data_IF_956695152566
#
_entry.id   IF_956695152566
#
_cell.length_a   1.000
_cell.length_b   1.000
_cell.length_c   1.000
_cell.angle_alpha   90.00
_cell.angle_beta   90.00
_cell.angle_gamma   90.00
#
_symmetry.space_group_name_H-M   'P 1'
#
loop_
_entity.id
_entity.type
_entity.pdbx_description
1 polymer ?
#
# COMPACT_ATOMS: atom_id res chain seq x y z
N UNK A 1 54.30 -47.95 43.15
CA UNK A 1 53.80 -48.23 44.50
C UNK A 1 53.83 -47.07 45.48
N UNK A 2 52.97 -46.65 46.42
CA UNK A 2 52.84 -45.63 47.22
C UNK A 2 52.55 -44.40 46.35
N UNK A 3 50.80 -43.95 46.82
CA UNK A 3 49.88 -42.47 47.10
C UNK A 3 50.60 -41.36 48.00
N UNK A 4 50.53 -40.21 47.79
CA UNK A 4 50.22 -39.72 48.60
C UNK A 4 49.48 -38.45 48.11
N UNK A 5 48.53 -37.68 48.23
CA UNK A 5 47.76 -36.13 47.99
C UNK A 5 48.05 -35.60 48.59
N UNK A 6 48.80 -33.97 48.35
CA UNK A 6 48.43 -32.54 49.19
C UNK A 6 47.43 -31.77 48.39
N UNK A 7 46.52 -31.09 49.22
CA UNK A 7 45.67 -30.16 48.61
C UNK A 7 46.28 -29.22 48.56
N UNK A 8 46.57 -27.86 48.05
CA UNK A 8 47.04 -26.80 48.38
C UNK A 8 45.74 -25.42 48.01
N UNK A 9 45.67 -25.05 48.83
CA UNK A 9 44.87 -23.85 49.26
C UNK A 9 45.64 -22.37 48.20
N UNK A 10 45.35 -21.80 47.42
CA UNK A 10 46.13 -20.40 46.90
C UNK A 10 45.00 -19.18 47.17
N UNK A 11 45.45 -18.36 47.79
CA UNK A 11 44.93 -17.09 48.18
C UNK A 11 44.65 -16.15 47.56
N UNK A 12 43.32 -15.25 47.97
CA UNK A 12 42.93 -14.02 46.52
C UNK A 12 44.10 -13.34 46.97
N UNK A 13 44.19 -12.54 46.11
CA UNK A 13 45.05 -11.46 45.52
C UNK A 13 43.93 -10.41 45.01
N UNK A 14 43.78 -8.94 45.67
CA UNK A 14 43.08 -7.83 45.26
C UNK A 14 43.69 -6.93 44.31
N UNK A 15 43.83 -6.84 43.26
CA UNK A 15 44.14 -5.81 42.49
C UNK A 15 43.05 -4.65 42.76
N UNK A 16 43.54 -3.34 42.94
CA UNK A 16 43.06 -2.18 42.65
C UNK A 16 42.99 -2.07 41.11
N UNK A 17 42.10 -1.42 40.50
CA UNK A 17 41.97 -0.82 39.18
C UNK A 17 41.77 0.49 39.29
N UNK A 18 42.32 1.43 39.84
CA UNK A 18 42.11 2.93 39.61
C UNK A 18 41.61 3.51 38.14
N UNK A 19 39.83 3.69 38.27
CA UNK A 19 39.14 4.35 37.37
C UNK A 19 39.92 5.53 36.67
N UNK A 20 40.41 6.13 35.66
CA UNK A 20 40.63 6.91 35.11
C UNK A 20 39.17 7.57 34.25
N UNK A 21 38.08 8.58 35.22
CA UNK A 21 37.29 8.72 34.66
C UNK A 21 37.60 9.76 32.93
N UNK A 22 36.94 8.73 32.00
CA UNK A 22 36.78 9.94 30.75
C UNK A 22 35.29 10.26 30.54
N UNK A 23 35.10 11.47 31.07
CA UNK A 23 33.61 12.37 31.38
C UNK A 23 33.44 12.07 29.23
N UNK A 24 33.46 11.11 28.54
CA UNK A 24 32.37 11.51 27.74
C UNK A 24 31.35 12.64 27.36
N UNK A 25 31.36 13.42 27.22
CA UNK A 25 30.25 14.68 27.27
C UNK A 25 29.18 14.00 26.16
N UNK A 26 28.63 13.34 26.48
CA UNK A 26 27.13 12.25 25.43
C UNK A 26 27.00 13.86 25.18
N UNK A 27 27.23 14.02 23.09
CA UNK A 27 26.06 14.94 22.93
C UNK A 27 24.79 14.56 23.13
N UNK A 28 24.19 15.05 23.58
CA UNK A 28 22.61 14.78 23.38
C UNK A 28 22.15 14.91 21.80
N UNK A 29 22.09 13.96 21.40
CA UNK A 29 21.42 14.59 19.96
C UNK A 29 19.93 14.52 20.73
N UNK A 30 19.97 15.87 19.75
CA UNK A 30 18.71 17.05 20.30
C UNK A 30 17.73 16.00 19.93
N UNK A 31 16.88 15.22 20.65
CA UNK A 31 15.72 14.58 19.71
C UNK A 31 15.17 15.84 20.03
N UNK A 32 14.61 16.16 18.42
CA UNK A 32 13.59 16.77 17.71
C UNK A 32 12.47 16.04 18.19
N UNK A 33 11.80 16.00 19.30
CA UNK A 33 10.25 15.36 19.84
C UNK A 33 9.31 16.29 18.52
N UNK A 34 9.17 15.49 18.21
CA UNK A 34 8.00 15.58 17.02
C UNK A 34 6.73 16.12 17.95
N UNK A 35 6.63 17.38 17.83
CA UNK A 35 5.14 17.45 18.43
C UNK A 35 3.91 16.86 18.41
N UNK A 36 3.79 16.45 19.91
CA UNK A 36 2.60 15.66 19.89
C UNK A 36 1.24 15.81 18.97
N UNK A 37 1.28 15.24 18.43
CA UNK A 37 -0.55 15.47 17.36
C UNK A 37 -1.31 15.07 18.11
N UNK A 38 -2.43 15.99 18.22
CA UNK A 38 -3.91 16.30 19.05
C UNK A 38 -4.83 15.21 17.68
N UNK A 39 -4.77 13.53 17.96
CA UNK A 39 -5.58 13.20 17.10
C UNK A 39 -6.88 13.35 16.95
N UNK A 40 -7.05 13.64 18.07
CA UNK A 40 -8.74 13.69 18.36
C UNK A 40 -9.18 15.04 17.27
N UNK A 41 -8.38 16.28 17.75
CA UNK A 41 -8.49 17.51 16.44
C UNK A 41 -8.42 16.81 15.29
N UNK A 42 -7.34 16.31 14.83
CA UNK A 42 -7.38 15.51 13.50
C UNK A 42 -8.63 15.09 13.28
N UNK A 43 -9.25 13.92 14.07
CA UNK A 43 -10.18 13.40 13.64
C UNK A 43 -11.16 14.51 13.88
N UNK A 44 -11.67 15.43 13.92
CA UNK A 44 -12.72 16.59 14.43
C UNK A 44 -12.56 16.67 13.13
N UNK A 45 -11.68 17.59 12.38
CA UNK A 45 -11.23 17.54 11.08
C UNK A 45 -11.41 17.14 10.22
N UNK A 46 -11.17 15.99 9.85
CA UNK A 46 -11.56 15.31 9.14
C UNK A 46 -13.46 14.81 8.72
N UNK A 47 -13.81 14.87 10.02
CA UNK A 47 -15.10 14.86 10.53
C UNK A 47 -16.46 15.91 9.82
N UNK A 48 -15.27 16.70 10.51
CA UNK A 48 -16.29 18.62 9.63
C UNK A 48 -15.64 18.49 8.04
N UNK A 49 -14.74 17.71 7.41
CA UNK A 49 -14.77 18.00 6.15
C UNK A 49 -15.59 17.00 5.23
N UNK A 50 -16.02 15.89 5.72
CA UNK A 50 -16.84 15.03 4.79
C UNK A 50 -18.54 14.98 5.70
N UNK A 51 -18.48 15.67 6.80
CA UNK A 51 -19.73 15.24 7.26
C UNK A 51 -20.69 16.66 6.85
N UNK A 52 -21.79 16.33 7.58
CA UNK A 52 -23.09 17.35 6.90
C UNK A 52 -23.77 17.03 5.52
N UNK A 53 -23.27 16.42 5.08
CA UNK A 53 -23.81 16.13 3.73
C UNK A 53 -22.76 16.39 2.87
N UNK A 54 -22.09 16.64 3.10
CA UNK A 54 -20.50 16.67 2.12
C UNK A 54 -20.41 15.44 1.52
N UNK A 55 -20.47 14.39 1.59
CA UNK A 55 -20.40 12.45 1.55
C UNK A 55 -21.66 12.25 1.60
N UNK A 56 -21.64 10.82 0.73
CA UNK A 56 -23.34 10.24 1.63
C UNK A 56 -22.64 9.28 2.54
N UNK A 57 -21.67 8.75 2.91
CA UNK A 57 -21.08 7.80 4.43
C UNK A 57 -19.52 8.35 4.01
N UNK A 58 -18.74 8.31 5.27
CA UNK A 58 -17.48 8.33 5.08
C UNK A 58 -17.13 7.24 6.61
N UNK A 59 -16.08 6.93 6.72
CA UNK A 59 -14.81 6.46 7.67
C UNK A 59 -13.41 6.83 7.88
N UNK A 60 -12.83 7.29 9.27
CA UNK A 60 -11.34 7.33 9.17
C UNK A 60 -11.22 6.40 10.40
N UNK A 61 -9.57 6.42 10.76
CA UNK A 61 -8.81 6.00 11.32
C UNK A 61 -7.55 6.08 11.67
N UNK A 62 -6.98 6.30 13.01
CA UNK A 62 -5.86 6.82 13.06
C UNK A 62 -5.01 6.22 14.27
N UNK A 63 -3.89 5.98 13.99
CA UNK A 63 -2.95 5.33 14.69
C UNK A 63 -1.69 6.54 15.03
N UNK A 64 -1.17 6.15 16.35
CA UNK A 64 -0.40 6.94 17.05
C UNK A 64 1.16 5.88 17.34
N UNK A 65 2.48 6.06 16.59
CA UNK A 65 3.22 5.06 17.24
C UNK A 65 2.99 3.76 16.79
N UNK A 66 2.30 2.92 16.57
CA UNK A 66 1.61 2.03 15.83
C UNK A 66 0.63 1.59 16.51
N UNK A 67 0.17 2.73 16.92
CA UNK A 67 -1.44 1.95 18.43
C UNK A 67 -2.25 2.63 17.91
N UNK A 68 -4.03 1.82 18.51
CA UNK A 68 -4.91 2.32 17.79
C UNK A 68 -4.73 4.18 18.72
N UNK A 69 -5.39 4.96 18.04
CA UNK A 69 -5.47 6.33 18.74
C UNK A 69 -6.98 6.44 18.53
N UNK A 70 -7.41 7.04 17.06
CA UNK A 70 -9.27 6.63 17.35
C UNK A 70 -9.60 6.64 16.09
N UNK A 71 -10.76 6.70 15.57
CA UNK A 71 -11.61 6.17 14.88
C UNK A 71 -13.17 6.85 14.42
N UNK A 72 -13.28 7.26 13.53
CA UNK A 72 -14.90 7.69 13.43
C UNK A 72 -15.56 7.71 12.09
N UNK A 73 -17.10 7.75 12.44
CA UNK A 73 -17.75 7.33 10.61
C UNK A 73 -19.33 8.61 11.14
N UNK A 74 -19.72 8.28 9.55
CA UNK A 74 -21.21 8.81 9.74
C UNK A 74 -21.66 8.59 8.24
N UNK A 75 -23.08 8.70 8.27
CA UNK A 75 -23.60 8.37 6.66
C UNK A 75 -24.07 6.89 6.45
N UNK A 76 -24.08 6.76 5.09
CA UNK A 76 -24.47 5.46 4.71
C UNK A 76 -23.36 4.99 3.94
N UNK A 77 -23.26 3.76 4.41
CA UNK A 77 -22.71 2.72 3.30
C UNK A 77 -23.42 2.03 2.14
N UNK A 78 -24.97 2.06 2.34
CA UNK A 78 -25.39 1.65 1.41
C UNK A 78 -27.43 2.69 1.83
N UNK A 79 -27.63 3.64 0.56
CA UNK A 79 -28.77 4.59 0.96
C UNK A 79 -30.04 3.74 1.20
N UNK A 80 -31.41 4.31 1.05
CA UNK A 80 -32.46 3.90 1.54
C UNK A 80 -32.88 3.04 0.09
N UNK A 81 -32.57 2.94 -1.53
CA UNK A 81 -32.98 2.16 -2.26
C UNK A 81 -32.10 0.76 -2.06
N UNK A 82 -30.95 1.04 -1.12
CA UNK A 82 -29.74 -0.37 -1.19
C UNK A 82 -29.90 -1.14 -0.05
N UNK A 83 -31.27 -0.64 1.21
CA UNK A 83 -31.03 -1.64 2.22
C UNK A 83 -30.70 -0.75 3.09
N UNK A 84 -30.30 0.38 3.02
CA UNK A 84 -30.49 1.76 4.20
C UNK A 84 -28.89 1.51 4.94
N UNK A 85 -27.89 0.84 4.80
CA UNK A 85 -27.06 0.32 6.09
C UNK A 85 -25.66 1.33 6.37
N UNK A 86 -26.02 1.58 7.66
CA UNK A 86 -24.75 2.61 8.09
C UNK A 86 -23.08 2.37 7.96
N UNK A 87 -22.76 3.66 7.38
CA UNK A 87 -21.08 3.73 7.56
C UNK A 87 -20.47 3.21 8.46
N UNK A 88 -19.44 2.32 8.63
CA UNK A 88 -18.58 2.21 9.97
C UNK A 88 -17.29 2.07 9.70
N UNK A 89 -16.33 2.54 10.55
CA UNK A 89 -15.15 2.26 10.45
C UNK A 89 -14.56 1.00 10.14
N UNK A 90 -15.18 -0.04 10.21
CA UNK A 90 -15.01 -1.01 9.71
C UNK A 90 -15.53 -1.78 8.15
N UNK A 91 -16.38 -0.72 7.93
CA UNK A 91 -17.51 -1.22 6.42
C UNK A 91 -16.07 -1.22 5.53
N UNK A 92 -16.16 -2.33 4.90
CA UNK A 92 -15.11 -2.47 3.05
C UNK A 92 -15.69 -2.45 2.31
N UNK A 93 -14.47 -1.56 1.24
CA UNK A 93 -14.75 -0.74 0.18
C UNK A 93 -14.03 -1.13 -0.60
N UNK A 94 -14.11 -1.11 -2.21
CA UNK A 94 -12.92 -1.40 -2.67
C UNK A 94 -12.25 0.33 -2.76
N UNK A 95 -10.83 -0.14 -2.59
CA UNK A 95 -9.77 1.13 -1.80
C UNK A 95 -8.86 1.41 -3.28
N UNK A 96 -9.48 1.10 -4.64
CA UNK A 96 -8.74 1.29 -5.92
C UNK A 96 -7.41 1.23 -6.09
N UNK A 97 -6.82 2.66 -6.94
CA UNK A 97 -5.32 2.82 -6.62
C UNK A 97 -4.83 2.53 -4.94
N UNK A 98 -5.19 2.39 -4.13
CA UNK A 98 -4.38 2.34 -2.85
C UNK A 98 -3.66 1.44 -2.43
N UNK A 99 -4.52 -0.06 -3.15
CA UNK A 99 -4.32 -1.27 -3.57
C UNK A 99 -2.54 -1.29 -3.96
N UNK A 100 -1.76 -0.44 -4.78
CA UNK A 100 -0.75 -0.38 -5.65
C UNK A 100 0.44 -0.05 -4.26
N UNK A 101 -0.15 0.27 -2.99
CA UNK A 101 1.09 0.57 -1.90
C UNK A 101 1.11 -1.36 -1.29
N UNK A 102 0.16 -1.95 -1.54
CA UNK A 102 0.50 -3.56 -1.17
C UNK A 102 1.41 -4.19 -2.19
N UNK A 103 0.77 -3.61 -3.44
CA UNK A 103 1.64 -4.60 -4.52
C UNK A 103 3.13 -4.33 -4.37
N UNK A 104 3.44 -2.99 -4.26
CA UNK A 104 4.98 -2.16 -3.87
C UNK A 104 5.54 -2.64 -2.60
N UNK A 105 4.82 -2.91 -1.79
CA UNK A 105 5.36 -3.50 -0.51
C UNK A 105 5.75 -5.21 -0.92
N UNK A 106 4.47 -6.10 -1.37
CA UNK A 106 4.68 -7.40 -1.76
C UNK A 106 5.78 -7.29 -2.94
N UNK A 107 6.20 -6.24 -3.37
CA UNK A 107 7.20 -6.87 -4.78
C UNK A 107 8.80 -6.92 -3.98
N UNK A 108 9.09 -5.41 -2.91
CA UNK A 108 9.91 -5.43 -2.38
C UNK A 108 10.27 -6.31 -1.35
N UNK A 109 9.00 -7.11 -0.61
CA UNK A 109 9.23 -7.54 0.50
C UNK A 109 9.99 -9.29 -0.41
N UNK A 110 9.67 -9.39 -1.62
CA UNK A 110 9.95 -10.86 -2.34
C UNK A 110 11.63 -10.23 -2.73
N UNK A 111 12.07 -9.28 -3.21
CA UNK A 111 13.30 -8.68 -3.50
C UNK A 111 14.45 -8.80 -2.35
N UNK A 112 13.72 -8.40 -1.11
CA UNK A 112 14.54 -8.15 -0.32
C UNK A 112 14.90 -9.82 0.41
N UNK A 113 13.84 -10.90 -0.47
CA UNK A 113 14.56 -12.02 0.25
C UNK A 113 14.87 -12.88 -0.85
N UNK A 114 15.38 -12.22 -2.39
CA UNK A 114 15.83 -12.79 -3.29
C UNK A 114 17.13 -12.21 -2.98
N UNK A 115 18.19 -13.45 -2.80
CA UNK A 115 19.71 -12.99 -2.74
C UNK A 115 20.38 -12.45 -4.28
N UNK A 116 21.10 -10.85 -4.29
CA UNK A 116 21.48 -10.41 -5.30
C UNK A 116 20.26 -9.76 -6.04
N UNK A 117 18.84 -9.61 -5.81
CA UNK A 117 18.42 -8.94 -6.53
C UNK A 117 18.08 -7.56 -5.50
N UNK A 118 18.10 -6.57 -6.70
CA UNK A 118 17.26 -4.70 -5.89
C UNK A 118 16.21 -4.25 -6.57
N UNK A 119 16.04 -3.13 -6.12
CA UNK A 119 14.79 -2.25 -7.12
C UNK A 119 15.69 -2.03 -8.33
N UNK A 120 16.68 -1.58 -8.78
CA UNK A 120 17.56 -1.44 -10.00
C UNK A 120 17.73 -2.49 -10.66
N UNK A 121 17.50 -4.43 -10.62
CA UNK A 121 17.45 -5.21 -11.18
C UNK A 121 16.50 -5.27 -12.42
N UNK A 122 16.94 -5.53 -13.99
CA UNK A 122 15.56 -5.60 -15.12
C UNK A 122 14.89 -6.67 -14.79
N UNK A 123 13.66 -6.30 -14.88
CA UNK A 123 12.11 -7.03 -14.93
C UNK A 123 12.15 -7.78 -15.45
N UNK A 124 12.65 -8.25 -17.14
CA UNK A 124 12.95 -8.80 -18.14
C UNK A 124 12.47 -10.53 -17.67
N UNK A 125 13.77 -10.74 -16.84
CA UNK A 125 13.84 -12.15 -16.32
C UNK A 125 12.94 -12.79 -15.68
N UNK A 126 12.06 -11.88 -14.87
CA UNK A 126 10.97 -12.57 -14.17
C UNK A 126 9.81 -11.79 -14.65
N UNK A 127 9.07 -11.87 -16.27
CA UNK A 127 8.09 -12.02 -16.73
C UNK A 127 7.80 -13.15 -17.51
N UNK A 128 6.51 -13.96 -18.14
CA UNK A 128 6.85 -15.14 -18.35
C UNK A 128 7.23 -15.23 -20.03
N UNK A 129 7.82 -15.99 -20.20
CA UNK A 129 9.05 -16.46 -21.32
C UNK A 129 8.13 -16.15 -22.60
N UNK A 130 6.97 -16.24 -22.85
CA UNK A 130 6.06 -15.62 -24.60
C UNK A 130 6.31 -14.29 -24.21
N UNK A 131 6.53 -13.77 -23.12
CA UNK A 131 6.52 -11.97 -23.35
C UNK A 131 7.67 -11.37 -23.38
N UNK A 132 8.50 -11.94 -23.14
CA UNK A 132 10.38 -11.79 -23.06
C UNK A 132 10.53 -12.10 -24.68
N UNK A 133 10.02 -12.94 -24.95
CA UNK A 133 9.61 -13.25 -27.26
C UNK A 133 9.38 -12.50 -27.18
N UNK A 134 8.16 -11.34 -27.32
CA UNK A 134 7.80 -10.62 -28.02
C UNK A 134 8.35 -9.28 -27.64
N UNK A 135 9.06 -8.56 -26.76
CA UNK A 135 9.29 -7.76 -25.95
C UNK A 135 9.68 -6.72 -26.73
N UNK A 136 9.78 -5.59 -27.14
CA UNK A 136 10.45 -4.40 -27.25
C UNK A 136 11.68 -4.19 -26.51
N UNK A 137 12.75 -4.62 -27.40
CA UNK A 137 14.22 -3.95 -27.08
C UNK A 137 14.27 -3.08 -25.66
N UNK A 138 13.64 -1.70 -25.47
CA UNK A 138 13.57 -0.88 -24.82
C UNK A 138 13.05 -1.43 -23.42
N UNK A 139 12.65 -2.98 -23.39
CA UNK A 139 12.17 -3.17 -21.90
C UNK A 139 13.46 -3.55 -21.33
N UNK A 140 14.65 -4.01 -22.31
CA UNK A 140 15.62 -4.73 -21.00
C UNK A 140 16.13 -3.98 -20.29
N UNK A 141 15.60 -2.54 -20.45
CA UNK A 141 16.50 -1.43 -19.37
C UNK A 141 15.37 -1.22 -18.36
N UNK A 142 13.82 -1.46 -18.72
CA UNK A 142 12.82 -1.31 -17.30
C UNK A 142 13.32 -2.52 -16.23
N UNK A 143 13.53 -1.53 -14.82
CA UNK A 143 14.05 -1.86 -13.47
C UNK A 143 12.63 -2.01 -12.80
N UNK A 144 12.36 -2.90 -11.62
CA UNK A 144 11.46 -2.58 -10.93
C UNK A 144 11.71 -1.27 -9.59
N UNK A 145 12.73 -0.63 -9.83
CA UNK A 145 12.41 0.95 -9.41
C UNK A 145 11.73 1.65 -10.52
N UNK A 146 11.49 1.58 -11.42
CA UNK A 146 10.89 2.07 -12.50
C UNK A 146 9.58 1.87 -12.78
N UNK A 147 8.87 0.98 -12.08
CA UNK A 147 7.26 -0.03 -12.72
C UNK A 147 7.19 0.99 -11.08
N UNK A 148 7.82 0.80 -9.89
CA UNK A 148 6.86 1.16 -8.47
C UNK A 148 7.04 2.31 -8.37
N UNK A 149 7.91 3.37 -9.29
CA UNK A 149 7.44 4.77 -9.01
C UNK A 149 7.61 5.56 -10.14
N UNK A 150 6.78 4.63 -11.10
CA UNK A 150 6.10 5.29 -12.36
C UNK A 150 7.15 6.04 -13.20
N UNK A 151 9.09 5.61 -13.18
CA UNK A 151 9.82 6.21 -13.94
C UNK A 151 9.26 5.25 -15.43
N UNK A 152 9.15 3.77 -15.84
CA UNK A 152 9.16 3.15 -16.66
C UNK A 152 8.96 3.43 -18.12
N UNK A 153 8.43 4.65 -18.26
CA UNK A 153 7.62 5.34 -20.03
C UNK A 153 6.35 4.22 -20.46
N UNK A 154 6.02 3.55 -19.44
CA UNK A 154 4.54 2.89 -19.70
C UNK A 154 3.61 3.95 -19.80
N UNK A 155 2.55 4.32 -20.90
CA UNK A 155 1.50 5.23 -20.81
C UNK A 155 0.53 4.37 -20.44
N UNK A 156 -0.68 5.41 -20.13
CA UNK A 156 -2.41 4.81 -19.67
C UNK A 156 -2.53 4.23 -20.98
N UNK A 157 -2.80 2.92 -21.26
CA UNK A 157 -3.48 2.27 -22.90
C UNK A 157 -5.04 3.30 -22.80
N UNK A 158 -5.49 3.37 -21.45
CA UNK A 158 -6.81 4.33 -22.58
C UNK A 158 -6.93 5.47 -23.26
N UNK A 159 -5.56 6.19 -22.78
CA UNK A 159 -5.59 7.42 -23.31
C UNK A 159 -4.96 7.08 -25.09
N UNK A 160 -4.64 6.07 -25.64
CA UNK A 160 -4.00 6.14 -26.88
C UNK A 160 -5.09 5.03 -27.55
N UNK A 161 -5.40 4.13 -27.03
CA UNK A 161 -5.88 2.62 -27.95
C UNK A 161 -8.07 3.15 -28.02
N UNK A 162 -8.33 2.79 -29.11
CA UNK A 162 -9.57 2.77 -29.10
C UNK A 162 -10.51 1.72 -27.99
N UNK A 163 -12.12 2.22 -28.21
CA UNK A 163 -12.45 1.09 -26.90
C UNK A 163 -12.43 -0.31 -27.12
N UNK A 164 -12.41 -0.40 -28.62
CA UNK A 164 -12.62 -1.84 -28.84
C UNK A 164 -10.92 -2.72 -28.49
N UNK A 165 -10.15 -1.70 -28.75
CA UNK A 165 -8.68 -2.07 -28.48
C UNK A 165 -8.69 -2.40 -26.63
N UNK A 166 -8.66 -1.46 -26.13
CA UNK A 166 -8.94 -1.51 -24.24
C UNK A 166 -9.77 -2.50 -23.71
N UNK A 167 -10.76 -2.56 -24.57
CA UNK A 167 -11.51 -4.12 -23.82
C UNK A 167 -10.62 -5.24 -24.25
N UNK A 168 -10.11 -5.29 -25.53
CA UNK A 168 -9.03 -6.78 -25.18
C UNK A 168 -7.63 -6.18 -24.58
N UNK A 169 -7.05 -5.62 -24.14
CA UNK A 169 -5.64 -4.88 -24.02
C UNK A 169 -5.90 -4.08 -22.41
N UNK A 170 -6.84 -4.36 -21.57
CA UNK A 170 -6.89 -3.33 -20.55
C UNK A 170 -5.68 -4.15 -19.44
N UNK A 171 -5.42 -3.62 -18.19
CA UNK A 171 -4.70 -4.43 -17.48
C UNK A 171 -4.78 -5.77 -17.02
N UNK A 172 -5.28 -7.16 -17.92
CA UNK A 172 -5.28 -8.56 -17.82
C UNK A 172 -3.76 -8.80 -18.05
N UNK A 173 -3.56 -9.86 -18.29
CA UNK A 173 -2.35 -10.66 -18.87
C UNK A 173 -2.43 -10.55 -20.13
N UNK A 174 -3.26 -10.69 -20.73
CA UNK A 174 -3.10 -10.22 -22.50
C UNK A 174 -3.16 -9.01 -22.84
N UNK A 175 -3.23 -7.85 -22.32
CA UNK A 175 -2.95 -6.40 -22.08
C UNK A 175 -1.47 -5.96 -21.90
N UNK A 176 -0.77 -7.00 -20.87
CA UNK A 176 0.79 -6.96 -19.91
C UNK A 176 1.54 -7.25 -21.05
N UNK A 177 0.79 -8.47 -21.83
CA UNK A 177 1.60 -8.90 -23.16
C UNK A 177 1.69 -7.97 -24.48
N UNK A 178 0.99 -7.24 -24.44
CA UNK A 178 0.63 -5.94 -25.66
C UNK A 178 1.58 -4.99 -25.25
N UNK A 179 1.63 -4.96 -23.27
CA UNK A 179 2.36 -3.87 -23.50
C UNK A 179 3.75 -4.12 -23.85
N UNK A 180 4.31 -5.35 -23.54
CA UNK A 180 5.96 -5.67 -23.73
C UNK A 180 6.41 -5.68 -24.60
N UNK A 181 5.05 -5.55 -25.85
CA UNK A 181 5.85 -5.12 -27.24
C UNK A 181 5.25 -3.81 -27.96
N UNK A 182 5.46 -2.81 -26.75
CA UNK A 182 5.05 -1.45 -27.09
C UNK A 182 6.67 -0.64 -26.74
N UNK A 183 7.17 -0.03 -27.69
CA UNK A 183 8.90 0.96 -27.90
C UNK A 183 8.44 1.63 -26.64
N UNK A 184 9.68 1.82 -25.92
CA UNK A 184 9.44 2.80 -24.25
C UNK A 184 10.89 3.42 -24.34
N UNK A 185 10.26 4.88 -23.79
CA UNK A 185 11.68 5.87 -23.19
C UNK A 185 11.52 5.66 -22.01
N UNK A 186 12.98 4.99 -21.39
CA UNK A 186 13.65 4.25 -20.12
C UNK A 186 15.02 5.06 -19.92
N UNK A 187 14.77 5.53 -18.41
CA UNK A 187 13.72 5.98 -17.23
C UNK A 187 12.78 7.47 -18.11
N UNK A 188 12.12 7.18 -17.68
CA UNK A 188 10.74 8.34 -18.62
C UNK A 188 10.91 9.69 -16.82
N UNK A 189 10.50 10.90 -17.34
CA UNK A 189 10.34 11.81 -16.10
C UNK A 189 9.20 11.22 -15.29
N UNK A 190 8.06 10.49 -15.51
CA UNK A 190 7.47 10.11 -14.19
C UNK A 190 5.87 10.24 -14.88
N UNK A 191 5.15 9.15 -15.47
CA UNK A 191 3.80 9.20 -15.76
C UNK A 191 3.13 8.02 -15.19
N UNK A 192 2.38 8.56 -14.20
CA UNK A 192 1.36 7.64 -13.62
C UNK A 192 0.33 6.60 -14.63
N UNK A 193 0.79 5.23 -14.11
CA UNK A 193 0.17 4.46 -14.92
C UNK A 193 -0.60 3.35 -14.38
N UNK A 194 -1.51 2.59 -14.01
CA UNK A 194 -1.70 1.37 -13.74
C UNK A 194 -1.16 0.57 -14.25
N UNK A 195 -0.93 0.27 -15.98
CA UNK A 195 -0.24 -0.57 -15.95
C UNK A 195 0.96 -0.90 -15.61
N UNK A 196 1.96 -0.65 -14.68
CA UNK A 196 3.48 -0.55 -14.22
C UNK A 196 3.29 -1.51 -13.30
N UNK A 197 1.70 -1.53 -12.46
CA UNK A 197 1.11 -2.20 -11.54
C UNK A 197 0.44 -3.52 -12.01
N UNK A 198 -0.18 -3.68 -13.21
CA UNK A 198 -0.64 -4.81 -13.30
C UNK A 198 0.84 -5.85 -14.16
N UNK A 199 1.94 -5.25 -14.62
CA UNK A 199 3.01 -5.88 -14.78
C UNK A 199 3.58 -6.64 -13.05
N UNK A 200 4.01 -5.84 -12.26
CA UNK A 200 4.31 -5.81 -11.03
C UNK A 200 3.46 -7.09 -10.38
N UNK A 201 2.30 -7.44 -10.74
CA UNK A 201 1.02 -8.19 -10.39
C UNK A 201 2.03 -10.23 -10.30
N UNK A 202 2.10 -9.64 -12.42
CA UNK A 202 2.48 -10.58 -12.79
C UNK A 202 3.73 -11.53 -12.27
N UNK A 203 4.81 -9.88 -11.79
CA UNK A 203 5.79 -10.77 -11.01
C UNK A 203 6.07 -11.65 -9.80
N UNK A 204 4.70 -10.78 -8.70
CA UNK A 204 4.66 -11.42 -7.44
C UNK A 204 5.13 -12.69 -7.23
N UNK A 205 3.72 -13.36 -8.13
CA UNK A 205 3.60 -15.22 -7.72
C UNK A 205 4.97 -15.65 -8.72
N UNK A 206 5.95 -15.01 -9.60
CA UNK A 206 7.19 -16.21 -9.94
C UNK A 206 8.10 -15.49 -8.76
N UNK A 207 8.44 -14.29 -8.19
CA UNK A 207 9.32 -14.20 -7.10
C UNK A 207 9.23 -15.09 -6.10
N UNK A 208 8.04 -15.12 -5.98
CA UNK A 208 6.93 -16.32 -4.63
C UNK A 208 7.94 -18.10 -4.50
N UNK A 209 7.46 -17.84 -5.74
CA UNK A 209 7.98 -19.55 -6.28
C UNK A 209 9.74 -19.85 -6.21
N UNK A 210 10.18 -18.22 -6.54
CA UNK A 210 11.91 -18.67 -6.31
C UNK A 210 12.48 -18.84 -4.85
N UNK A 211 11.36 -17.45 -4.31
CA UNK A 211 11.76 -17.69 -2.73
C UNK A 211 11.38 -18.89 -1.96
N UNK A 212 10.11 -19.54 -1.98
CA UNK A 212 9.17 -20.09 -1.35
C UNK A 212 8.96 -21.52 -2.37
N UNK A 213 9.90 -22.37 -2.82
CA UNK A 213 9.49 -23.35 -3.89
C UNK A 213 8.65 -24.84 -3.93
N UNK A 214 8.22 -24.99 -2.41
CA UNK A 214 7.73 -25.72 -2.02
C UNK A 214 6.36 -24.80 -1.35
N UNK A 215 6.07 -23.88 -1.35
CA UNK A 215 4.33 -23.13 -1.25
C UNK A 215 3.62 -24.09 -2.62
N UNK A 216 4.37 -24.65 -3.83
CA UNK A 216 3.02 -24.62 -4.71
C UNK A 216 2.94 -23.49 -5.77
N UNK A 217 2.84 -22.92 -5.51
CA UNK A 217 3.29 -21.18 -6.94
C UNK A 217 3.21 -21.90 -8.00
N UNK A 218 1.79 -21.55 -8.90
CA UNK A 218 2.56 -22.53 -10.17
C UNK A 218 2.94 -21.37 -11.10
N UNK A 219 3.38 -21.63 -12.20
CA UNK A 219 3.08 -20.55 -13.61
C UNK A 219 2.41 -20.24 -13.93
N UNK A 220 2.48 -18.71 -13.94
CA UNK A 220 1.71 -17.35 -13.89
C UNK A 220 0.70 -17.46 -15.26
N UNK A 221 -0.42 -17.24 -15.49
CA UNK A 221 -1.21 -17.35 -16.25
C UNK A 221 -1.88 -16.32 -16.73
N UNK A 222 -2.94 -16.47 -17.60
CA UNK A 222 -4.76 -15.18 -17.60
C UNK A 222 -5.40 -15.92 -16.45
N UNK A 223 -5.40 -17.25 -15.88
CA UNK A 223 -6.50 -17.29 -14.94
C UNK A 223 -6.14 -17.91 -13.69
N UNK A 224 -4.44 -17.53 -13.44
CA UNK A 224 -4.00 -17.08 -11.84
C UNK A 224 -3.59 -16.36 -11.29
N UNK A 225 -3.11 -15.58 -12.73
CA UNK A 225 -1.94 -14.56 -12.21
C UNK A 225 -2.52 -13.08 -11.01
N UNK A 226 -4.03 -13.14 -11.23
CA UNK A 226 -4.57 -11.72 -9.81
C UNK A 226 -5.04 -13.21 -8.90
N UNK A 227 -5.22 -14.08 -8.81
CA UNK A 227 -5.54 -14.72 -7.29
C UNK A 227 -3.93 -15.25 -6.65
N UNK A 228 -2.99 -15.63 -7.54
CA UNK A 228 -1.64 -15.50 -6.85
C UNK A 228 -1.33 -14.29 -5.65
N UNK A 229 -1.22 -13.28 -6.69
CA UNK A 229 -0.85 -12.40 -6.11
C UNK A 229 -1.66 -12.06 -5.15
N UNK A 230 -3.20 -12.20 -5.28
CA UNK A 230 -4.40 -12.14 -4.19
C UNK A 230 -3.38 -12.67 -2.35
N UNK A 231 -3.19 -14.01 -3.09
CA UNK A 231 -2.71 -14.66 -2.12
C UNK A 231 -1.66 -14.30 -1.76
N UNK A 232 -0.64 -14.00 -1.77
CA UNK A 232 0.66 -13.26 -1.57
C UNK A 232 0.40 -12.24 -0.19
N UNK A 233 -0.52 -11.38 -0.34
CA UNK A 233 -1.23 -9.88 -0.23
C UNK A 233 -1.34 -10.89 0.79
N UNK A 234 -3.02 -11.58 1.15
CA UNK A 234 -3.51 -12.05 2.23
C UNK A 234 -2.62 -12.57 3.29
N UNK A 235 -1.33 -13.23 2.87
CA UNK A 235 -0.81 -14.27 3.81
C UNK A 235 0.68 -13.77 4.10
N UNK A 236 1.46 -12.87 3.45
CA UNK A 236 2.55 -12.49 3.69
C UNK A 236 2.12 -10.90 3.99
N UNK A 237 1.71 -10.43 4.24
CA UNK A 237 1.35 -8.95 3.94
C UNK A 237 -0.13 -8.39 5.19
N UNK A 238 -1.11 -8.74 5.10
CA UNK A 238 -2.25 -8.73 5.70
C UNK A 238 -2.45 -9.25 6.82
N UNK A 239 -2.33 -11.16 6.81
CA UNK A 239 -1.95 -11.76 7.85
C UNK A 239 -1.04 -11.38 8.98
N UNK A 240 0.16 -11.15 8.77
CA UNK A 240 1.40 -10.95 10.04
C UNK A 240 0.61 -9.28 10.11
N UNK A 241 0.34 -8.72 9.89
CA UNK A 241 -0.47 -7.56 10.22
C UNK A 241 -1.74 -7.37 10.89
N UNK A 242 -2.27 -8.80 11.31
CA UNK A 242 -3.63 -8.92 11.78
C UNK A 242 -4.90 -8.36 11.11
N UNK A 243 -4.62 -8.01 9.76
CA UNK A 243 -6.01 -7.75 8.60
C UNK A 243 -6.62 -9.20 8.32
N UNK A 244 -7.88 -9.06 8.58
CA UNK A 244 -8.39 -10.04 8.20
C UNK A 244 -8.16 -10.62 6.56
N UNK A 245 -8.15 -11.82 6.29
CA UNK A 245 -7.97 -11.79 4.76
C UNK A 245 -9.06 -11.08 3.95
N UNK A 246 -8.94 -10.45 2.66
CA UNK A 246 -9.63 -9.81 1.46
C UNK A 246 -9.78 -10.55 0.36
N UNK A 247 -10.64 -10.10 -0.55
CA UNK A 247 -10.95 -10.61 -2.13
C UNK A 247 -10.89 -9.50 -3.15
N UNK A 248 -10.92 -9.51 -4.46
CA UNK A 248 -11.45 -8.22 -5.19
C UNK A 248 -13.09 -8.37 -5.62
N UNK A 249 -13.70 -9.30 -5.20
CA UNK A 249 -14.93 -9.45 -4.65
C UNK A 249 -15.74 -9.09 -3.12
N UNK A 250 -16.32 -8.39 -3.08
CA UNK A 250 -17.01 -8.50 -1.59
C UNK A 250 -17.39 -9.86 -0.72
N UNK A 251 -16.71 -10.02 0.12
CA UNK A 251 -17.33 -11.45 0.98
C UNK A 251 -18.52 -11.07 1.19
N UNK A 252 -18.96 -9.89 1.97
CA UNK A 252 -20.28 -9.72 2.53
C UNK A 252 -20.81 -8.65 1.62
N UNK A 253 -21.58 -8.59 0.31
CA UNK A 253 -22.11 -7.92 -0.86
C UNK A 253 -23.42 -7.27 -0.30
N UNK A 254 -23.50 -7.18 0.83
CA UNK A 254 -25.03 -6.65 1.70
C UNK A 254 -24.76 -5.66 2.45
N UNK A 255 -23.55 -5.88 3.23
CA UNK A 255 -23.10 -4.74 4.09
C UNK A 255 -21.41 -4.02 3.46
N UNK A 256 -21.11 -4.40 2.38
CA UNK A 256 -20.41 -3.31 2.10
C UNK A 256 -20.58 -2.42 1.48
N UNK A 257 -19.90 -1.15 1.46
CA UNK A 257 -20.11 0.43 0.52
C UNK A 257 -20.06 -0.05 -0.46
N UNK A 258 -21.63 0.75 -1.15
CA UNK A 258 -21.45 0.97 -2.79
C UNK A 258 -21.20 2.55 -3.44
N UNK A 259 -20.65 2.72 -4.11
CA UNK A 259 -20.47 3.99 -4.68
C UNK A 259 -21.53 4.61 -5.18
N UNK A 260 -21.75 6.07 -4.87
CA UNK A 260 -22.94 7.29 -5.24
C UNK A 260 -22.12 8.27 -6.03
N UNK A 261 -23.07 8.48 -6.38
CA UNK A 261 -23.59 9.87 -6.66
C UNK A 261 -23.74 10.93 -5.91
N UNK A 262 -23.32 11.93 -5.18
CA UNK A 262 -23.69 12.33 -3.59
C UNK A 262 -24.65 13.39 -4.16
N UNK A 263 -24.91 13.65 -5.37
CA UNK A 263 -26.60 14.61 -5.61
C UNK A 263 -27.61 13.81 -5.84
N UNK A 264 -27.50 12.41 -6.30
CA UNK A 264 -28.43 11.95 -6.61
C UNK A 264 -28.26 10.53 -5.80
N UNK A 265 -28.63 10.17 -4.47
CA UNK A 265 -28.69 9.27 -3.75
C UNK A 265 -29.85 8.25 -4.21
N UNK A 266 -31.05 9.06 -4.66
CA UNK A 266 -31.72 8.29 -5.03
C UNK A 266 -31.96 7.18 -6.38
N UNK A 267 -31.14 7.45 -7.07
CA UNK A 267 -30.59 6.59 -7.96
C UNK A 267 -29.90 5.27 -7.79
N UNK A 268 -29.58 5.06 -6.51
CA UNK A 268 -29.21 3.58 -5.74
C UNK A 268 -27.48 3.74 -6.11
N UNK A 269 -26.76 2.49 -5.08
CA UNK A 269 -25.56 2.55 -5.59
C UNK A 269 -25.14 1.65 -6.37
N UNK A 270 -23.65 1.67 -6.73
CA UNK A 270 -23.13 0.79 -7.83
C UNK A 270 -21.97 0.09 -6.97
N UNK A 271 -21.86 -1.35 -6.95
CA UNK A 271 -21.12 -2.19 -6.53
C UNK A 271 -19.58 -2.15 -7.40
N UNK A 272 -18.39 -1.85 -7.00
CA UNK A 272 -17.45 -1.72 -7.42
C UNK A 272 -16.52 -2.95 -6.96
N UNK A 273 -15.88 -3.85 -7.81
CA UNK A 273 -15.41 -4.70 -7.77
C UNK A 273 -14.80 -5.85 -9.05
N UNK A 274 -14.02 -6.33 -9.01
CA UNK A 274 -13.32 -7.11 -10.00
C UNK A 274 -13.85 -8.34 -10.27
N UNK A 275 -14.91 -8.89 -10.82
CA UNK A 275 -15.49 -10.02 -10.70
C UNK A 275 -15.69 -10.75 -12.72
N UNK A 276 -15.63 -12.27 -12.57
CA UNK A 276 -15.00 -12.57 -13.66
C UNK A 276 -14.00 -12.51 -14.73
N UNK A 277 -13.65 -12.01 -15.22
CA UNK A 277 -12.43 -11.72 -15.98
C UNK A 277 -11.91 -10.21 -15.60
N UNK A 278 -12.16 -10.04 -15.07
CA UNK A 278 -11.59 -8.49 -13.85
C UNK A 278 -10.91 -9.23 -13.05
N UNK A 279 -11.67 -9.84 -12.53
CA UNK A 279 -11.05 -10.74 -11.49
C UNK A 279 -8.82 -10.91 -11.64
N UNK A 280 -8.79 -11.00 -12.69
CA UNK A 280 -7.68 -11.09 -13.24
C UNK A 280 -6.60 -10.02 -12.95
N UNK A 281 -6.91 -9.09 -12.55
CA UNK A 281 -6.46 -7.64 -12.21
C UNK A 281 -6.32 -7.42 -11.01
N UNK A 282 -7.09 -8.50 -9.97
CA UNK A 282 -6.96 -8.34 -8.16
C UNK A 282 -5.88 -8.14 -8.01
N UNK A 283 -5.27 -7.67 -6.83
CA UNK A 283 -4.03 -7.44 -6.17
C UNK A 283 -2.93 -6.39 -6.98
N UNK A 284 -3.26 -6.30 -8.26
CA UNK A 284 -2.37 -5.03 -9.17
C UNK A 284 -2.57 -3.71 -8.70
N UNK A 285 -3.12 -3.05 -9.46
CA UNK A 285 -3.07 -1.76 -9.86
C UNK A 285 -4.24 -1.20 -8.96
N UNK A 286 -5.41 -1.99 -8.55
CA UNK A 286 -6.88 -1.97 -7.86
C UNK A 286 -7.01 -3.59 -7.25
N UNK A 287 -8.57 -3.13 -6.66
CA UNK A 287 -9.15 -4.10 -6.34
C UNK A 287 -9.73 -4.95 -5.19
N UNK A 288 -7.99 -4.19 -4.06
CA UNK A 288 -8.56 -4.94 -2.45
C UNK A 288 -9.66 -4.19 -2.03
N UNK A 289 -10.81 -5.25 -1.00
CA UNK A 289 -11.54 -3.92 -0.50
C UNK A 289 -11.60 -4.08 1.07
N UNK A 290 -10.82 -3.21 1.84
CA UNK A 290 -10.75 -2.82 2.79
C UNK A 290 -11.18 -1.72 3.98
N UNK A 291 -11.37 -1.64 4.69
CA UNK A 291 -12.26 -0.69 5.61
C UNK A 291 -10.48 0.62 6.07
N UNK A 292 -11.80 1.54 6.58
CA UNK A 292 -10.51 2.73 7.38
C UNK A 292 -9.83 1.76 8.42
N UNK A 293 -10.61 0.72 8.87
CA UNK A 293 -9.75 0.37 10.22
C UNK A 293 -8.27 -0.84 10.03
N UNK A 294 -8.60 -1.08 8.72
CA UNK A 294 -7.86 -2.41 7.92
C UNK A 294 -6.41 -1.39 7.36
N UNK A 295 -6.91 -0.06 6.76
CA UNK A 295 -5.83 0.81 6.28
C UNK A 295 -5.01 1.38 7.60
N UNK A 296 -5.52 1.53 8.13
CA UNK A 296 -4.65 2.69 9.63
C UNK A 296 -3.78 1.36 9.68
N UNK A 297 -4.02 0.16 10.18
CA UNK A 297 -3.43 -1.21 10.87
C UNK A 297 -2.53 -1.52 9.95
N UNK A 298 -2.70 -1.30 8.67
CA UNK A 298 -1.51 -1.70 7.50
C UNK A 298 -0.44 -0.60 7.55
N UNK A 299 -1.20 0.29 7.61
CA UNK A 299 0.03 1.62 7.92
C UNK A 299 0.72 1.63 9.00
N UNK A 300 0.18 1.29 10.39
CA UNK A 300 1.15 0.94 11.35
C UNK A 300 1.72 0.12 11.67
N UNK A 301 1.32 -0.92 10.68
CA UNK A 301 2.54 -2.06 10.39
C UNK A 301 3.26 -2.10 9.13
N UNK A 302 3.48 -1.32 8.34
CA UNK A 302 4.28 -0.92 7.59
C UNK A 302 5.12 0.22 7.82
N UNK A 303 5.09 1.22 8.85
CA UNK A 303 5.75 1.75 9.95
C UNK A 303 6.62 1.40 10.88
N UNK A 304 5.93 0.34 11.40
CA UNK A 304 6.96 0.24 13.03
C UNK A 304 6.71 -1.47 12.62
N UNK A 305 5.81 -2.13 12.03
CA UNK A 305 5.90 -3.99 12.25
C UNK A 305 7.47 -4.22 11.72
N UNK A 306 7.52 -5.40 10.95
CA UNK A 306 8.36 -6.36 10.89
C UNK A 306 8.31 -6.91 8.97
N UNK A 307 6.79 -6.44 8.30
CA UNK A 307 7.00 -7.02 7.05
C UNK A 307 7.94 -6.91 5.88
N UNK A 308 8.72 -5.69 6.43
CA UNK A 308 9.43 -4.79 5.70
C UNK A 308 10.88 -4.74 6.41
N UNK A 309 12.42 -4.76 6.06
CA UNK A 309 13.15 -4.19 6.97
C UNK A 309 12.95 -2.35 7.15
N UNK A 310 14.03 -2.03 8.28
CA UNK A 310 13.50 -0.52 7.96
C UNK A 310 15.01 -0.16 7.17
N UNK A 311 15.45 -0.55 6.57
CA UNK A 311 16.09 -0.36 5.47
C UNK A 311 15.25 0.20 3.64
N UNK A 312 14.30 -1.11 3.89
CA UNK A 312 13.19 -1.30 2.49
C UNK A 312 12.27 0.08 2.85
N UNK A 313 12.12 0.46 4.33
CA UNK A 313 11.40 1.23 3.85
C UNK A 313 11.45 2.25 3.45
N UNK A 314 12.93 2.99 3.99
CA UNK A 314 13.65 4.15 3.97
C UNK A 314 13.60 3.61 2.10
N UNK A 315 14.10 3.18 1.58
CA UNK A 315 14.31 3.04 0.36
C UNK A 315 12.87 3.72 -0.66
N UNK A 316 11.81 2.76 0.39
CA UNK A 316 10.48 3.25 -0.59
C UNK A 316 10.00 4.79 0.04
N UNK A 317 10.38 5.56 0.70
CA UNK A 317 10.24 6.75 1.23
C UNK A 317 11.32 7.42 0.32
N UNK A 318 12.60 7.44 0.56
CA UNK A 318 13.41 8.13 -0.60
C UNK A 318 12.77 7.92 -2.10
N UNK A 319 12.48 6.84 -2.20
CA UNK A 319 12.35 6.62 -3.81
C UNK A 319 11.25 6.72 -4.34
N UNK A 320 10.11 6.90 -3.33
CA UNK A 320 8.79 6.91 -3.31
C UNK A 320 8.27 5.34 -4.21
N UNK A 321 8.59 4.37 -4.10
CA UNK A 321 8.21 2.80 -4.15
C UNK A 321 7.06 2.77 -3.72
N UNK A 322 5.78 2.93 -4.48
CA UNK A 322 4.61 2.56 -3.83
C UNK A 322 3.97 3.86 -2.87
N UNK A 323 4.55 4.66 -3.44
CA UNK A 323 3.79 6.03 -2.78
C UNK A 323 3.05 7.05 -4.43
N UNK A 324 1.78 7.30 -3.70
CA UNK A 324 1.54 8.21 -5.08
C UNK A 324 2.06 9.91 -4.79
N UNK A 325 2.09 10.04 -3.48
CA UNK A 325 2.60 11.16 -3.15
C UNK A 325 3.71 11.41 -1.49
N UNK A 326 4.59 12.08 -1.68
CA UNK A 326 5.57 12.34 -0.51
C UNK A 326 6.03 13.30 -0.82
N UNK A 327 6.54 13.99 0.37
CA UNK A 327 7.30 15.36 0.16
C UNK A 327 8.72 14.74 1.23
N UNK A 328 9.44 14.82 0.76
CA UNK A 328 10.71 14.85 1.35
C UNK A 328 11.53 16.32 1.35
N UNK A 329 10.97 17.06 1.57
CA UNK A 329 11.08 18.97 1.89
C UNK A 329 10.00 19.59 2.06
N UNK A 330 10.41 21.23 2.73
CA UNK A 330 9.06 21.98 3.34
C UNK A 330 8.49 21.62 4.21
N UNK A 331 6.96 22.00 4.17
CA UNK A 331 6.35 22.02 5.45
C UNK A 331 5.69 20.49 6.09
N UNK A 332 5.89 19.93 4.49
CA UNK A 332 4.79 18.51 4.23
C UNK A 332 6.08 17.50 4.73
N UNK A 333 7.34 17.81 5.12
CA UNK A 333 8.33 16.67 4.97
C UNK A 333 8.08 15.54 5.47
N UNK A 334 8.49 14.47 5.12
CA UNK A 334 8.31 12.79 5.83
C UNK A 334 6.64 12.43 6.14
N UNK A 335 5.68 13.12 5.28
CA UNK A 335 4.55 12.77 4.81
C UNK A 335 4.74 11.94 3.48
N UNK A 336 4.12 10.60 4.16
CA UNK A 336 3.95 9.88 2.54
C UNK A 336 2.07 9.17 2.45
N UNK A 337 1.86 8.94 1.35
CA UNK A 337 0.67 8.83 0.98
C UNK A 337 0.19 7.97 -0.43
N UNK A 338 -0.96 7.56 -0.28
CA UNK A 338 -1.59 6.63 -1.84
C UNK A 338 -3.12 7.15 -1.24
N UNK A 339 -3.61 7.63 -2.67
CA UNK A 339 -5.14 7.76 -2.57
C UNK A 339 -5.65 7.02 -3.41
N UNK A 340 -6.80 6.54 -3.25
CA UNK A 340 -7.66 5.86 -4.60
C UNK A 340 -8.97 6.54 -5.14
N UNK A 341 -9.06 6.60 -6.46
CA UNK A 341 -10.41 6.84 -6.94
C UNK A 341 -10.90 5.79 -8.36
N UNK A 342 -12.44 5.50 -7.60
CA UNK A 342 -12.85 5.23 -9.10
C UNK A 342 -14.14 6.00 -9.25
N UNK A 343 -14.75 5.88 -10.30
CA UNK A 343 -15.52 6.90 -10.73
C UNK A 343 -15.64 6.00 -12.33
N UNK A 344 -17.17 6.18 -12.11
CA UNK A 344 -18.13 5.57 -13.29
C UNK A 344 -19.30 6.08 -13.32
N UNK A 345 -19.92 6.60 -14.35
CA UNK A 345 -21.25 6.91 -14.60
C UNK A 345 -21.53 8.28 -13.27
N UNK A 346 -20.50 8.89 -12.65
CA UNK A 346 -21.40 9.79 -11.50
C UNK A 346 -21.15 9.35 -10.46
N UNK A 347 -20.95 8.20 -9.95
CA UNK A 347 -20.99 7.28 -8.99
C UNK A 347 -18.76 7.41 -8.28
N UNK A 348 -18.96 7.51 -7.28
CA UNK A 348 -17.15 7.21 -6.97
C UNK A 348 -17.31 7.05 -5.65
N UNK A 349 -15.84 6.27 -5.36
CA UNK A 349 -14.96 5.48 -4.20
C UNK A 349 -14.13 6.49 -4.15
N UNK A 350 -13.68 6.90 -2.71
CA UNK A 350 -12.31 7.69 -2.68
C UNK A 350 -11.85 6.80 -1.39
N UNK A 351 -10.43 6.83 -1.66
CA UNK A 351 -10.04 6.57 -0.32
C UNK A 351 -8.25 7.20 -0.08
N UNK A 352 -7.98 6.89 0.96
CA UNK A 352 -6.38 7.80 1.19
C UNK A 352 -5.81 7.24 2.59
N UNK A 353 -4.72 6.60 2.46
CA UNK A 353 -4.15 6.47 4.00
C UNK A 353 -2.97 7.15 2.92
N UNK A 354 -2.00 7.51 4.71
CA UNK A 354 -0.88 7.87 5.36
C UNK A 354 -0.52 7.84 6.13
N UNK A 355 0.78 7.70 6.22
CA UNK A 355 2.30 8.53 7.36
C UNK A 355 2.80 9.81 7.24
N UNK A 356 2.37 10.10 8.81
CA UNK A 356 3.09 11.51 8.61
C UNK A 356 4.02 11.48 9.93
N UNK A 357 4.96 12.54 10.13
CA UNK A 357 5.83 12.85 11.14
C UNK A 357 4.87 12.41 13.00
N UNK A 358 5.98 12.85 13.52
CA UNK A 358 4.82 12.07 14.85
C UNK A 358 4.85 10.87 15.06
N UNK A 359 4.97 9.75 14.38
CA UNK A 359 4.40 8.66 14.23
C UNK A 359 3.07 8.27 14.00
N UNK A 360 2.50 9.36 13.31
CA UNK A 360 0.89 8.98 12.91
C UNK A 360 0.21 8.33 11.83
N UNK A 361 -0.45 7.71 11.67
CA UNK A 361 -0.77 7.23 10.97
C UNK A 361 -2.10 7.19 10.82
N UNK A 362 -2.91 7.35 9.49
CA UNK A 362 -4.02 7.41 9.15
C UNK A 362 -4.78 6.83 7.40
N UNK A 363 -5.72 6.98 8.01
CA UNK A 363 -6.91 6.78 6.68
C UNK A 363 -8.24 6.96 6.74
N UNK A 364 -8.70 7.31 5.57
CA UNK A 364 -10.17 7.79 5.60
C UNK A 364 -10.86 7.32 3.94
N UNK A 365 -12.16 7.16 3.83
CA UNK A 365 -12.51 6.28 2.69
C UNK A 365 -14.17 7.06 2.81
N UNK A 366 -14.66 7.45 1.86
CA UNK A 366 -15.57 7.95 1.63
C UNK A 366 -16.45 7.30 -0.06
N UNK A 367 -17.71 7.42 0.06
CA UNK A 367 -18.50 5.96 -0.91
C UNK A 367 -19.13 7.52 -1.88
N UNK A 368 -18.90 8.81 -2.03
CA UNK A 368 -19.25 9.43 -3.32
C UNK A 368 -18.03 10.54 -3.61
N UNK A 369 -18.58 11.29 -4.29
CA UNK A 369 -17.71 12.47 -3.87
C UNK A 369 -17.54 13.70 -3.24
N UNK A 370 -16.95 14.62 -3.02
CA UNK A 370 -16.68 15.17 -1.69
C UNK A 370 -17.66 16.70 -2.23
N UNK A 371 -18.71 16.83 -1.87
CA UNK A 371 -18.88 17.94 -2.10
C UNK A 371 -17.95 19.84 -2.12
N UNK A 372 -17.24 19.70 -0.97
CA UNK A 372 -16.06 20.42 -0.49
C UNK A 372 -15.06 20.41 -1.47
N UNK A 373 -15.10 19.75 -2.78
CA UNK A 373 -14.03 19.53 -3.62
C UNK A 373 -12.94 19.34 -3.16
N UNK A 374 -12.28 18.21 -2.03
CA UNK A 374 -11.31 18.11 -1.23
C UNK A 374 -11.05 16.86 -1.66
N UNK A 375 -9.71 16.83 -2.14
CA UNK A 375 -9.18 15.04 -2.71
C UNK A 375 -9.15 14.41 -0.91
N UNK A 376 -9.17 12.65 -0.84
CA UNK A 376 -9.46 12.36 0.39
C UNK A 376 -8.07 12.52 0.92
N UNK A 377 -6.63 12.48 0.42
CA UNK A 377 -5.04 12.98 0.74
C UNK A 377 -4.92 14.08 1.65
N UNK A 378 -5.77 15.48 0.53
CA UNK A 378 -5.76 16.40 1.04
C UNK A 378 -7.11 16.55 2.35
N UNK A 379 -8.00 16.07 3.01
CA UNK A 379 -8.31 15.69 3.89
C UNK A 379 -7.88 15.45 5.06
N UNK A 380 -6.40 14.17 4.52
CA UNK A 380 -5.71 13.82 5.63
C UNK A 380 -4.77 15.04 6.38
N UNK A 381 -3.66 15.48 5.05
CA UNK A 381 -3.28 16.46 5.43
C UNK A 381 -3.63 17.55 5.93
N UNK A 382 -4.53 18.44 5.65
CA UNK A 382 -5.43 19.06 6.32
C UNK A 382 -5.83 18.90 7.57
N UNK A 383 -5.73 18.11 8.55
CA UNK A 383 -6.64 17.17 9.27
C UNK A 383 -4.70 17.06 10.31
N UNK A 384 -4.26 16.49 9.61
CA UNK A 384 -2.81 16.39 10.28
C UNK A 384 -2.10 17.81 10.90
N UNK A 385 -2.26 18.52 9.60
CA UNK A 385 -2.06 20.35 10.10
C UNK A 385 -2.46 20.84 11.68
N UNK A 386 -4.02 20.65 11.27
CA UNK A 386 -4.90 21.11 12.65
C UNK A 386 -4.58 20.25 13.84
N UNK A 387 -3.99 18.97 13.59
CA UNK A 387 -4.09 18.73 15.32
C UNK A 387 -2.51 19.32 15.20
N UNK A 388 -1.63 19.17 14.39
CA UNK A 388 -0.11 20.49 15.35
C UNK A 388 -0.77 21.80 16.06
#
# INVERSE_FOLDING_TARGET
MFIRRTIATVATAAALLTAIGATATQASADVIVDPSVDTSAMGASIAKALGGGNTVGFAYAIAENGQYATSGSAGKARTGPDGNVNFTSTTRMEIASSTKNFTAVAVQKLIEKTPGLTVNSPIMPFLPLSFQQKADASWDKVTFRHLLNHTSGLEQLEQTLTAAQLAQYNKSYTGVEFAVGLKLTVPSPGLYTNMNYAVLRLIIPRLWRDVEPNRGVPVVSSTNSGLWALNYVNERLLAPAGIAPTSCISANPSTAALAYNVNDVANGGVFYQLSGVGFEQCAGHRGLHLSAMDLVRWQAHLAHGTIISPAVRLQMDSLKLGWRGGSNSGSNTGIYWHDGLLQFNGTELNTCHAKFPGGVEASVLFNSQNRGGVSPCTVLINAYNAGK
#
